data_IF_468367007096
#
_entry.id   IF_468367007096
#
_cell.length_a   1.000
_cell.length_b   1.000
_cell.length_c   1.000
_cell.angle_alpha   90.00
_cell.angle_beta   90.00
_cell.angle_gamma   90.00
#
_symmetry.space_group_name_H-M   'P 1'
#
loop_
_entity.id
_entity.type
_entity.pdbx_description
1 polymer ?
#
# COMPACT_ATOMS: atom_id res chain seq x y z
N UNK A 1 4.13 -26.07 -53.94
CA UNK A 1 4.55 -26.25 -52.57
C UNK A 1 4.29 -25.12 -51.61
N UNK A 2 3.41 -23.78 -51.51
CA UNK A 2 3.16 -22.81 -51.10
C UNK A 2 2.16 -23.58 -49.95
N UNK A 3 1.34 -24.41 -50.16
CA UNK A 3 0.51 -25.02 -49.19
C UNK A 3 1.09 -25.57 -48.21
N UNK A 4 2.18 -26.18 -48.88
CA UNK A 4 3.00 -26.60 -47.84
C UNK A 4 3.92 -25.70 -46.48
N UNK A 5 3.83 -25.11 -47.44
CA UNK A 5 4.92 -23.91 -46.17
C UNK A 5 3.93 -23.58 -45.09
N UNK A 6 2.29 -23.07 -45.53
CA UNK A 6 1.48 -22.50 -44.81
C UNK A 6 1.02 -23.56 -43.36
N UNK A 7 1.04 -24.77 -44.09
CA UNK A 7 0.56 -25.88 -43.05
C UNK A 7 1.44 -25.85 -41.98
N UNK A 8 2.90 -26.14 -42.26
CA UNK A 8 3.92 -26.06 -41.36
C UNK A 8 4.31 -24.87 -40.82
N UNK A 9 3.73 -23.59 -41.39
CA UNK A 9 4.10 -22.61 -40.55
C UNK A 9 2.96 -22.58 -39.66
N UNK A 10 1.47 -22.33 -39.73
CA UNK A 10 0.51 -22.89 -38.95
C UNK A 10 0.48 -23.95 -37.82
N UNK A 11 1.08 -24.79 -38.35
CA UNK A 11 1.69 -26.26 -37.00
C UNK A 11 2.75 -25.42 -36.05
N UNK A 12 3.62 -24.74 -36.18
CA UNK A 12 4.82 -24.39 -35.38
C UNK A 12 4.17 -22.82 -34.50
N UNK A 13 2.88 -22.01 -35.14
CA UNK A 13 2.02 -21.93 -34.66
C UNK A 13 1.46 -22.24 -33.43
N UNK A 14 0.52 -23.13 -33.87
CA UNK A 14 -0.53 -23.70 -33.12
C UNK A 14 0.87 -24.14 -31.96
N UNK A 15 1.81 -25.21 -31.91
CA UNK A 15 3.01 -25.39 -31.16
C UNK A 15 3.23 -24.14 -30.15
N UNK A 16 3.30 -22.94 -30.26
CA UNK A 16 3.93 -22.43 -29.55
C UNK A 16 2.80 -21.67 -28.82
N UNK A 17 1.18 -21.60 -29.73
CA UNK A 17 0.23 -21.39 -28.73
C UNK A 17 -0.33 -22.46 -27.60
N UNK A 18 0.43 -23.89 -27.49
CA UNK A 18 0.22 -24.43 -26.67
C UNK A 18 1.12 -24.37 -25.26
N UNK A 19 2.49 -23.85 -26.23
CA UNK A 19 2.79 -22.75 -24.77
C UNK A 19 2.65 -21.75 -24.37
N UNK A 20 2.47 -20.85 -24.83
CA UNK A 20 2.00 -19.73 -24.57
C UNK A 20 1.25 -19.78 -23.50
N UNK A 21 0.25 -20.65 -23.58
CA UNK A 21 -1.61 -20.61 -22.94
C UNK A 21 -1.36 -21.11 -21.70
N UNK A 22 -0.72 -22.16 -21.36
CA UNK A 22 -0.52 -22.49 -19.90
C UNK A 22 0.89 -21.94 -19.03
N UNK A 23 1.59 -21.36 -20.16
CA UNK A 23 2.44 -20.38 -19.35
C UNK A 23 1.52 -18.77 -18.57
N UNK A 24 1.26 -18.32 -19.60
CA UNK A 24 0.20 -17.27 -18.80
C UNK A 24 -0.83 -17.82 -17.86
N UNK A 25 -1.59 -18.71 -17.65
CA UNK A 25 -1.95 -18.78 -17.06
C UNK A 25 -1.47 -19.38 -15.77
N UNK A 26 -0.06 -19.75 -15.45
CA UNK A 26 0.52 -19.59 -14.35
C UNK A 26 1.44 -18.18 -13.86
N UNK A 27 1.41 -17.61 -15.46
CA UNK A 27 1.72 -16.27 -14.17
C UNK A 27 0.84 -15.02 -14.20
N UNK A 28 -0.96 -15.53 -14.49
CA UNK A 28 -1.82 -14.88 -13.79
C UNK A 28 -2.31 -15.77 -12.19
N UNK A 29 -2.22 -16.68 -12.18
CA UNK A 29 -2.00 -17.40 -10.50
C UNK A 29 -0.88 -17.05 -9.98
N UNK A 30 0.51 -16.63 -10.36
CA UNK A 30 1.32 -15.89 -9.65
C UNK A 30 1.07 -14.69 -9.52
N UNK A 31 0.35 -13.88 -10.07
CA UNK A 31 0.07 -12.52 -9.87
C UNK A 31 -1.28 -12.65 -8.61
N UNK A 32 -2.23 -13.59 -8.84
CA UNK A 32 -3.38 -13.74 -7.84
C UNK A 32 -2.73 -14.20 -6.40
N UNK A 33 -1.44 -14.92 -6.53
CA UNK A 33 -0.62 -15.37 -5.29
C UNK A 33 -0.35 -13.97 -4.70
N UNK A 34 0.82 -13.38 -5.28
CA UNK A 34 1.12 -12.21 -4.92
C UNK A 34 0.05 -11.04 -4.58
N UNK A 35 -1.47 -11.22 -4.97
CA UNK A 35 -2.41 -10.31 -4.51
C UNK A 35 -2.63 -10.74 -3.55
N UNK A 36 -2.96 -11.12 -2.74
CA UNK A 36 -3.26 -12.04 -1.58
C UNK A 36 -1.91 -12.17 -0.36
N UNK A 37 -0.91 -12.15 -0.90
CA UNK A 37 0.18 -11.93 0.15
C UNK A 37 0.51 -10.15 0.63
N UNK A 38 0.24 -9.33 -0.05
CA UNK A 38 0.33 -8.24 -0.24
C UNK A 38 -1.27 -7.76 0.08
N UNK A 39 -2.23 -8.20 0.47
CA UNK A 39 -3.86 -8.22 1.17
C UNK A 39 -3.49 -8.48 2.44
N UNK A 40 -2.61 -10.05 2.76
CA UNK A 40 -2.39 -10.59 4.29
C UNK A 40 -1.47 -9.30 4.91
N UNK A 41 -0.27 -9.02 4.40
CA UNK A 41 0.62 -8.15 5.21
C UNK A 41 0.53 -6.84 5.14
N UNK A 42 -0.81 -6.36 4.01
CA UNK A 42 -0.96 -4.78 4.24
C UNK A 42 -2.27 -4.60 5.66
N UNK A 43 -3.02 -5.99 6.07
CA UNK A 43 -3.97 -5.74 7.05
C UNK A 43 -3.15 -6.11 8.00
N UNK A 44 -2.28 -7.37 7.92
CA UNK A 44 -1.90 -7.39 9.09
C UNK A 44 -0.88 -6.08 10.07
N UNK A 45 -0.25 -5.27 8.87
CA UNK A 45 0.33 -4.07 9.36
C UNK A 45 -0.27 -3.48 9.72
N UNK A 46 -1.84 -2.99 8.98
CA UNK A 46 -2.33 -2.26 9.71
C UNK A 46 -3.61 -2.22 11.02
N UNK A 47 -3.73 -3.52 11.46
CA UNK A 47 -3.85 -4.40 12.68
C UNK A 47 -2.67 -4.01 13.61
N UNK A 48 -1.58 -4.50 13.53
CA UNK A 48 -0.41 -4.16 14.28
C UNK A 48 -0.15 -2.84 14.91
N UNK A 49 -0.52 -1.86 13.54
CA UNK A 49 -0.52 -0.32 14.14
C UNK A 49 -2.00 0.21 14.56
N UNK A 50 -3.20 -0.61 14.26
CA UNK A 50 -4.07 0.44 15.36
C UNK A 50 -3.95 -0.18 16.58
N UNK A 51 -3.95 -1.70 16.69
CA UNK A 51 -3.73 -1.98 18.11
C UNK A 51 -2.62 -2.02 19.26
N UNK A 52 -1.56 -1.50 18.69
CA UNK A 52 -0.46 -1.18 19.43
C UNK A 52 -0.60 0.61 19.52
N UNK A 53 -0.86 1.59 18.37
CA UNK A 53 -1.63 2.93 18.35
C UNK A 53 -0.17 3.44 17.66
N UNK A 54 0.85 2.87 17.04
CA UNK A 54 2.35 3.04 16.90
C UNK A 54 2.76 2.99 15.76
N UNK A 55 3.80 3.62 14.68
CA UNK A 55 4.52 2.54 13.68
C UNK A 55 5.82 2.88 13.63
N UNK A 56 6.82 1.66 14.01
CA UNK A 56 8.82 1.06 14.64
C UNK A 56 9.06 1.43 13.07
N UNK A 57 10.30 2.08 12.76
CA UNK A 57 10.97 1.86 11.35
C UNK A 57 11.08 0.11 11.34
N UNK A 58 11.25 -0.48 12.03
CA UNK A 58 11.31 -2.24 11.96
C UNK A 58 10.13 -2.56 11.79
N UNK A 59 9.21 -2.21 12.14
CA UNK A 59 7.56 -2.51 11.35
C UNK A 59 7.44 -2.31 10.00
N UNK A 60 8.09 -0.90 9.75
CA UNK A 60 7.68 -0.25 8.11
C UNK A 60 8.59 -1.56 7.36
N UNK A 61 9.99 -1.36 7.71
CA UNK A 61 10.59 -2.03 7.24
C UNK A 61 10.99 -3.66 6.68
N UNK A 62 9.74 -4.43 7.50
CA UNK A 62 10.28 -5.35 7.58
C UNK A 62 8.57 -5.89 6.73
N UNK A 63 7.68 -4.94 6.91
CA UNK A 63 6.47 -4.76 5.66
C UNK A 63 7.14 -5.24 4.63
N UNK A 64 7.65 -3.61 3.76
CA UNK A 64 8.33 -3.65 2.37
C UNK A 64 9.08 -4.65 2.51
N UNK A 65 9.73 -5.12 3.20
CA UNK A 65 10.28 -6.75 2.83
C UNK A 65 9.17 -7.59 2.27
N UNK A 66 8.30 -7.82 3.20
CA UNK A 66 7.56 -9.05 2.66
C UNK A 66 6.64 -8.91 1.89
N UNK A 67 6.23 -7.61 1.55
CA UNK A 67 5.58 -7.49 0.00
C UNK A 67 6.33 -7.14 -1.69
N UNK A 68 7.66 -7.09 -0.79
CA UNK A 68 8.80 -7.04 -1.93
C UNK A 68 9.08 -8.31 -2.19
N UNK A 69 8.71 -9.33 -1.65
CA UNK A 69 9.56 -10.86 -1.74
C UNK A 69 8.82 -11.53 -2.55
N UNK A 70 7.61 -11.02 -2.77
CA UNK A 70 6.97 -11.68 -4.46
C UNK A 70 7.47 -11.33 -5.66
N UNK A 71 8.32 -10.53 -5.46
CA UNK A 71 8.99 -10.38 -7.06
C UNK A 71 8.19 -8.90 -7.55
N UNK A 72 7.85 -8.82 -6.94
CA UNK A 72 6.96 -7.17 -7.43
C UNK A 72 7.78 -6.11 -6.84
N UNK A 73 7.46 -5.01 -7.85
CA UNK A 73 8.17 -3.72 -7.01
C UNK A 73 6.69 -2.68 -6.88
N UNK A 74 6.61 -2.53 -4.96
CA UNK A 74 5.52 -1.41 -5.26
C UNK A 74 5.56 -0.29 -4.43
N UNK A 75 4.45 0.50 -4.52
CA UNK A 75 4.47 1.82 -4.12
C UNK A 75 2.88 2.07 -2.98
N UNK A 76 3.84 2.22 -2.04
CA UNK A 76 2.90 2.32 -0.47
C UNK A 76 2.67 3.38 -0.14
N UNK A 77 1.58 3.85 -0.32
CA UNK A 77 1.03 4.92 0.72
C UNK A 77 0.40 4.64 2.30
N UNK A 78 0.98 5.78 2.54
CA UNK A 78 0.35 5.99 4.45
C UNK A 78 -0.77 7.37 4.29
N UNK A 79 -1.38 7.32 5.17
CA UNK A 79 -2.39 8.27 5.27
C UNK A 79 -2.71 8.11 7.00
N UNK A 80 -2.99 8.98 7.61
CA UNK A 80 -3.09 8.98 9.38
C UNK A 80 -4.02 9.92 9.21
N UNK A 81 -5.69 9.95 9.56
CA UNK A 81 -6.20 11.02 9.69
C UNK A 81 -6.68 11.46 11.35
N UNK A 82 -5.57 12.49 11.96
CA UNK A 82 -5.85 12.65 13.24
C UNK A 82 -6.86 13.52 13.27
N UNK A 83 -7.75 12.94 14.35
CA UNK A 83 -9.20 13.54 15.18
C UNK A 83 -8.65 14.61 16.31
N UNK A 84 -8.72 16.18 16.41
CA UNK A 84 -8.64 16.97 17.11
C UNK A 84 -9.37 18.00 17.62
N UNK A 85 -9.68 17.62 19.04
CA UNK A 85 -10.57 18.56 19.63
C UNK A 85 -10.39 19.40 20.19
N UNK A 86 -11.14 20.73 19.69
CA UNK A 86 -10.68 21.79 20.11
C UNK A 86 -12.12 22.99 20.87
N UNK A 87 -11.74 23.71 22.16
CA UNK A 87 -12.71 24.12 22.42
C UNK A 87 -13.05 25.63 21.81
N UNK A 88 -14.02 25.92 21.52
CA UNK A 88 -14.41 27.13 21.01
C UNK A 88 -14.98 27.89 22.12
N UNK A 89 -14.29 29.08 21.38
CA UNK A 89 -13.83 30.12 22.37
C UNK A 89 -14.57 31.79 21.72
N UNK A 90 -16.09 32.12 22.83
CA UNK A 90 -16.41 33.17 22.11
C UNK A 90 -15.86 34.62 22.62
N UNK A 91 -15.74 35.54 21.46
CA UNK A 91 -15.38 37.11 22.20
C UNK A 91 -17.00 37.62 22.83
N UNK A 92 -16.81 37.81 23.99
CA UNK A 92 -17.40 38.96 24.96
C UNK A 92 -16.92 39.77 25.07
N UNK A 93 -17.24 41.12 24.54
CA UNK A 93 -16.17 42.40 24.87
C UNK A 93 -14.27 41.65 24.44
N UNK A 94 -13.90 41.86 25.58
CA UNK A 94 -12.51 42.08 25.50
C UNK A 94 -11.95 40.95 26.53
N UNK A 95 -12.67 39.60 26.73
CA UNK A 95 -12.15 38.42 27.05
C UNK A 95 -12.84 37.10 26.54
N UNK A 96 -12.03 36.14 26.20
CA UNK A 96 -12.42 34.96 25.77
C UNK A 96 -13.20 34.03 26.96
N UNK A 97 -14.06 34.11 26.78
CA UNK A 97 -15.14 33.13 27.43
C UNK A 97 -15.17 31.88 26.47
N UNK A 98 -15.22 30.64 27.08
CA UNK A 98 -15.35 29.35 26.81
C UNK A 98 -17.05 29.02 26.57
N UNK A 99 -17.45 28.79 25.35
CA UNK A 99 -18.93 28.76 24.72
C UNK A 99 -19.34 27.53 25.05
N UNK A 100 -18.42 26.52 25.92
CA UNK A 100 -19.35 25.42 25.83
C UNK A 100 -19.66 23.82 24.58
N UNK A 101 -18.66 24.29 23.60
CA UNK A 101 -18.52 24.00 22.42
C UNK A 101 -17.19 23.46 22.45
N UNK A 102 -17.22 22.36 20.60
CA UNK A 102 -16.29 21.32 21.05
C UNK A 102 -16.16 21.61 19.54
N UNK A 103 -15.36 21.85 18.72
CA UNK A 103 -15.05 21.66 17.73
C UNK A 103 -13.74 20.53 17.09
N UNK A 104 -14.62 19.69 16.09
CA UNK A 104 -13.74 18.51 16.03
C UNK A 104 -12.71 18.69 14.10
N UNK A 105 -11.95 18.94 14.53
CA UNK A 105 -11.06 18.80 13.26
C UNK A 105 -10.70 17.55 12.95
N UNK A 106 -10.60 17.38 11.71
CA UNK A 106 -9.63 16.18 11.03
C UNK A 106 -8.19 16.45 10.42
N UNK A 107 -7.11 16.08 10.59
CA UNK A 107 -5.89 16.69 10.39
C UNK A 107 -5.38 15.19 9.30
N UNK A 108 -5.52 15.03 8.03
CA UNK A 108 -4.58 14.91 7.27
C UNK A 108 -3.46 14.85 7.01
N UNK A 109 -2.25 13.45 7.91
CA UNK A 109 -0.76 13.44 7.76
C UNK A 109 -0.61 12.49 6.48
N UNK A 110 0.09 12.83 5.79
CA UNK A 110 0.40 12.04 4.36
C UNK A 110 1.91 11.12 4.73
N UNK A 111 2.34 10.43 3.73
CA UNK A 111 3.21 9.38 3.97
C UNK A 111 4.39 9.77 4.32
N UNK A 112 4.34 11.31 3.79
CA UNK A 112 6.31 11.79 3.86
C UNK A 112 6.06 12.37 5.74
N UNK A 113 5.66 12.70 5.88
CA UNK A 113 5.57 13.00 7.19
C UNK A 113 5.84 11.78 8.45
N UNK A 114 5.04 10.55 8.09
CA UNK A 114 5.16 9.76 8.48
C UNK A 114 6.58 9.24 8.61
N UNK A 115 7.08 9.56 7.18
CA UNK A 115 8.18 8.51 7.02
C UNK A 115 9.71 9.62 7.67
N UNK A 116 9.30 10.77 7.56
CA UNK A 116 10.32 11.68 8.09
C UNK A 116 10.21 11.31 9.99
N UNK A 117 9.44 10.87 10.26
CA UNK A 117 9.75 10.57 11.54
C UNK A 117 9.69 9.40 11.86
N UNK A 118 9.61 8.44 10.99
CA UNK A 118 10.62 6.57 11.12
C UNK A 118 12.16 7.19 10.77
N UNK A 119 12.81 7.78 10.23
CA UNK A 119 14.04 7.60 8.94
C UNK A 119 14.18 9.36 9.24
N UNK A 120 14.80 9.82 10.41
CA UNK A 120 14.88 11.14 10.52
C UNK A 120 16.55 11.00 10.03
N UNK A 121 17.61 12.02 9.54
CA UNK A 121 18.62 12.01 8.46
C UNK A 121 19.88 11.61 9.81
N UNK A 122 19.36 11.57 10.79
CA UNK A 122 20.22 11.68 12.50
C UNK A 122 20.35 10.29 12.89
N UNK A 123 22.17 9.80 12.84
CA UNK A 123 22.46 8.36 13.37
C UNK A 123 21.70 8.05 14.30
N UNK A 124 20.30 8.06 15.05
CA UNK A 124 20.01 8.19 15.82
C UNK A 124 19.42 6.19 15.80
N UNK A 125 19.55 5.34 16.96
CA UNK A 125 19.52 4.24 17.07
C UNK A 125 17.74 3.77 16.59
N UNK A 126 17.51 2.53 15.83
CA UNK A 126 16.50 2.05 15.71
C UNK A 126 15.75 1.48 16.56
N UNK A 127 16.16 1.71 18.06
CA UNK A 127 15.06 1.28 19.22
C UNK A 127 14.92 3.12 19.90
N UNK A 128 14.97 3.81 19.32
CA UNK A 128 14.94 5.04 19.85
C UNK A 128 13.28 5.33 20.00
N UNK A 129 12.93 5.48 20.98
CA UNK A 129 11.55 6.11 21.00
C UNK A 129 10.98 7.05 20.52
N UNK A 130 12.23 8.09 20.26
CA UNK A 130 11.44 8.78 18.99
C UNK A 130 11.53 9.31 17.37
N UNK A 131 12.29 7.73 17.15
CA UNK A 131 11.93 7.48 15.47
C UNK A 131 10.21 6.48 15.51
N UNK A 132 9.66 6.92 16.68
CA UNK A 132 7.90 5.81 16.76
C UNK A 132 7.19 7.02 16.57
N UNK A 133 6.07 6.91 14.55
CA UNK A 133 5.07 7.47 15.00
C UNK A 133 3.66 6.76 15.90
N UNK A 134 3.26 7.90 16.34
CA UNK A 134 2.54 7.93 17.51
C UNK A 134 1.14 8.40 16.92
N UNK A 135 0.12 7.83 16.98
CA UNK A 135 -1.28 7.68 16.57
C UNK A 135 -2.08 7.42 17.34
N UNK A 136 -3.47 8.62 18.35
CA UNK A 136 -4.26 8.39 18.51
C UNK A 136 -5.45 7.72 18.70
N UNK A 137 -6.22 7.17 19.87
CA UNK A 137 -7.63 5.88 19.96
C UNK A 137 -8.30 7.22 19.12
N UNK A 138 -8.95 6.09 18.21
CA UNK A 138 -10.18 7.05 17.41
C UNK A 138 -9.65 7.83 16.49
N UNK A 139 -8.21 7.74 15.87
CA UNK A 139 -7.62 8.22 14.66
C UNK A 139 -8.00 7.05 14.00
N UNK A 140 -8.19 7.62 12.79
CA UNK A 140 -8.09 6.48 11.41
C UNK A 140 -6.60 6.48 10.50
N UNK A 141 -6.22 4.93 10.47
CA UNK A 141 -5.19 4.73 9.74
C UNK A 141 -5.11 3.91 8.21
N UNK A 142 -4.79 4.31 7.24
CA UNK A 142 -4.94 3.95 6.15
C UNK A 142 -3.46 3.37 5.32
N UNK A 143 -3.70 2.39 4.54
CA UNK A 143 -2.61 1.80 3.69
C UNK A 143 -2.97 1.30 2.53
N UNK A 144 -2.23 1.91 1.38
CA UNK A 144 -2.62 1.84 0.18
C UNK A 144 -1.22 1.07 -0.99
N UNK A 145 -1.03 0.41 -1.20
CA UNK A 145 -0.41 -0.80 -1.58
C UNK A 145 -0.82 -0.69 -3.15
N UNK A 146 0.04 -0.25 -3.97
CA UNK A 146 -0.16 -0.19 -5.66
C UNK A 146 1.19 -1.19 -6.56
N UNK A 147 1.10 -1.62 -7.03
CA UNK A 147 2.12 -2.29 -7.87
C UNK A 147 2.96 -0.88 -8.85
N UNK A 148 4.01 -1.03 -9.16
CA UNK A 148 5.26 0.08 -9.77
C UNK A 148 5.54 -0.54 -11.46
N UNK A 149 4.90 -0.38 -12.18
CA UNK A 149 4.94 -0.98 -13.67
C UNK A 149 3.76 -1.82 -13.72
N UNK A 150 4.34 -3.27 -14.85
CA UNK A 150 3.16 -4.25 -15.25
C UNK A 150 4.05 -5.54 -14.62
N UNK A 151 3.44 -6.26 -14.56
CA UNK A 151 3.39 -7.47 -14.00
C UNK A 151 3.72 -8.48 -15.55
N UNK A 152 4.37 -9.40 -15.15
CA UNK A 152 5.37 -10.40 -16.63
C UNK A 152 3.86 -10.90 -16.45
N UNK A 153 2.55 -11.11 -16.17
CA UNK A 153 1.21 -11.92 -16.84
C UNK A 153 0.91 -10.69 -18.01
N UNK A 154 0.58 -9.42 -17.79
CA UNK A 154 0.12 -8.38 -18.14
C UNK A 154 1.52 -8.19 -19.42
N UNK A 155 2.70 -8.00 -19.49
CA UNK A 155 3.78 -7.72 -19.82
C UNK A 155 3.41 -8.59 -21.47
N UNK A 156 3.25 -10.00 -20.87
CA UNK A 156 3.45 -11.08 -22.42
C UNK A 156 1.75 -10.92 -22.75
N UNK A 157 0.71 -10.61 -21.82
CA UNK A 157 -0.39 -10.40 -22.74
C UNK A 157 -0.77 -9.34 -23.91
N UNK A 158 -0.14 -8.31 -22.90
CA UNK A 158 0.04 -6.84 -23.98
C UNK A 158 0.84 -7.03 -24.68
N UNK A 159 1.97 -8.16 -25.12
CA UNK A 159 2.54 -8.59 -26.11
C UNK A 159 2.04 -9.44 -27.42
N UNK A 160 0.93 -9.93 -26.70
CA UNK A 160 0.24 -10.72 -27.43
C UNK A 160 -0.95 -10.17 -27.95
N UNK A 161 -1.65 -9.13 -27.54
CA UNK A 161 -2.75 -8.45 -27.53
C UNK A 161 -2.03 -7.35 -28.53
N UNK A 162 -1.43 -7.05 -29.00
CA UNK A 162 -0.63 -5.68 -29.28
C UNK A 162 -1.34 -4.63 -28.28
N UNK A 163 -1.69 -4.47 -26.96
CA UNK A 163 -2.06 -3.40 -26.20
C UNK A 163 -1.32 -2.98 -25.50
N UNK A 164 -1.59 -2.19 -24.83
CA UNK A 164 -0.58 -1.53 -23.57
C UNK A 164 -1.52 -1.19 -22.74
N UNK A 165 -1.56 -1.59 -21.66
CA UNK A 165 -2.54 -1.82 -20.48
C UNK A 165 -1.69 -0.86 -19.74
N UNK A 166 -2.81 0.06 -18.91
CA UNK A 166 -1.91 1.09 -18.04
C UNK A 166 -2.18 0.64 -16.69
N UNK A 167 -0.82 0.48 -15.49
CA UNK A 167 -1.06 -0.14 -14.49
C UNK A 167 -1.74 1.00 -13.48
N UNK A 168 -2.29 0.56 -12.64
CA UNK A 168 -1.82 -0.85 -11.18
C UNK A 168 -2.65 -2.19 -12.17
N UNK A 169 -2.03 -2.97 -11.63
CA UNK A 169 -3.19 -4.51 -11.73
C UNK A 169 -3.39 -5.11 -10.21
N UNK A 170 -1.82 -4.79 -9.62
CA UNK A 170 -2.01 -5.12 -8.07
C UNK A 170 -2.57 -3.78 -7.49
N UNK A 171 -3.79 -3.64 -6.69
CA UNK A 171 -4.36 -2.82 -6.06
C UNK A 171 -4.73 -2.83 -4.39
N UNK A 172 -4.48 -2.94 -3.55
CA UNK A 172 -4.40 -3.37 -2.07
C UNK A 172 -4.84 -2.18 -1.46
N UNK A 173 -6.20 -1.72 -0.60
CA UNK A 173 -6.09 -0.58 0.38
C UNK A 173 -6.74 -1.56 2.08
N UNK A 174 -5.68 -1.18 3.13
CA UNK A 174 -6.39 -1.86 4.25
C UNK A 174 -6.23 -0.40 5.15
N UNK A 175 -7.20 -0.43 5.95
CA UNK A 175 -7.42 0.78 7.07
C UNK A 175 -8.52 0.43 8.45
N UNK A 176 -8.78 1.54 8.80
CA UNK A 176 -9.52 1.37 9.92
C UNK A 176 -8.91 2.15 11.57
N UNK A 177 -9.89 2.27 12.14
CA UNK A 177 -9.52 3.35 13.25
C UNK A 177 -8.60 2.61 14.33
N UNK A 178 -7.77 3.43 14.80
CA UNK A 178 -6.96 2.99 15.85
C UNK A 178 -7.52 2.59 16.82
N UNK A 179 -7.46 1.67 17.83
CA UNK A 179 -8.26 0.85 18.91
C UNK A 179 -7.95 1.11 20.43
N UNK A 180 -6.09 1.78 20.42
CA UNK A 180 -5.45 1.56 21.72
C UNK A 180 -4.45 2.49 21.36
N UNK A 181 -3.89 3.19 22.37
CA UNK A 181 -2.50 3.92 22.59
C UNK A 181 -1.34 3.63 23.65
N UNK A 182 -1.19 2.39 23.22
CA UNK A 182 0.06 1.90 24.46
C UNK A 182 1.34 2.83 24.30
N UNK A 183 1.41 3.73 25.00
CA UNK A 183 2.43 4.57 25.22
C UNK A 183 3.41 3.73 26.23
#
# INVERSE_FOLDING_TARGET
MERTLWKILAFLICAILLFLVPLLNILERQDDIAYNIVLAECNRFVDICRDTGFITPDLYTDFVSRINSTGNTYQIGLSHVKRSVYPVYRQTGSTMVFSGEYEIIRVNKGEEEILKTLFPQNSASVLDKSRRYEMAMGDLFFVEVQNKGKTMAVAIRDMMMFTNTKSPCIFVRAGGMVRNEAY
#
